data_IF_944684842720
#
_entry.id   IF_944684842720
#
_cell.length_a   1.000
_cell.length_b   1.000
_cell.length_c   1.000
_cell.angle_alpha   90.00
_cell.angle_beta   90.00
_cell.angle_gamma   90.00
#
_symmetry.space_group_name_H-M   'P 1'
#
loop_
_entity.id
_entity.type
_entity.pdbx_description
1 polymer ?
#
# COMPACT_ATOMS: atom_id res chain seq x y z
N UNK A 1 6.77 10.16 28.16
CA UNK A 1 5.48 8.32 28.25
C UNK A 1 4.95 8.30 26.80
N UNK A 2 5.61 7.10 26.22
CA UNK A 2 5.03 6.96 24.60
C UNK A 2 3.78 6.36 24.79
N UNK A 3 2.72 6.52 24.02
CA UNK A 3 1.49 6.15 24.06
C UNK A 3 1.33 4.71 24.06
N UNK A 4 0.26 3.98 24.10
CA UNK A 4 0.14 2.49 24.23
C UNK A 4 0.34 1.90 22.94
N UNK A 5 -0.30 2.96 21.85
CA UNK A 5 0.32 2.70 20.07
C UNK A 5 1.70 2.27 20.04
N UNK A 6 2.35 3.71 20.56
CA UNK A 6 4.14 3.42 20.29
C UNK A 6 4.48 2.20 20.77
N UNK A 7 4.51 2.21 21.84
CA UNK A 7 5.03 1.07 22.63
C UNK A 7 4.44 -0.37 22.17
N UNK A 8 3.18 -0.60 21.58
CA UNK A 8 3.03 -2.14 20.55
C UNK A 8 3.86 -1.95 19.52
N UNK A 9 3.98 -0.67 18.65
CA UNK A 9 4.70 -0.54 17.55
C UNK A 9 6.44 -1.10 17.56
N UNK A 10 6.53 -0.48 18.62
CA UNK A 10 8.16 -0.91 18.91
C UNK A 10 8.55 -1.95 19.34
N UNK A 11 7.49 -2.93 20.36
CA UNK A 11 7.53 -4.14 20.52
C UNK A 11 7.27 -5.36 19.36
N UNK A 12 6.80 -5.30 18.90
CA UNK A 12 6.29 -5.64 17.81
C UNK A 12 7.50 -5.31 16.35
N UNK A 13 8.01 -4.61 16.34
CA UNK A 13 9.06 -3.96 15.26
C UNK A 13 10.66 -5.30 16.18
N UNK A 14 10.88 -5.22 17.03
CA UNK A 14 11.69 -5.80 18.09
C UNK A 14 11.93 -7.52 17.56
N UNK A 15 10.07 -7.79 17.85
CA UNK A 15 9.71 -9.70 17.69
C UNK A 15 10.32 -9.46 16.27
N UNK A 16 10.15 -9.15 15.74
CA UNK A 16 10.07 -9.26 14.04
C UNK A 16 11.56 -9.09 13.43
N UNK A 17 12.17 -7.92 13.83
CA UNK A 17 13.41 -8.00 13.48
C UNK A 17 14.53 -8.79 14.33
N UNK A 18 14.38 -9.71 15.36
CA UNK A 18 14.98 -10.91 15.44
C UNK A 18 14.34 -12.16 15.01
N UNK A 19 13.76 -12.10 14.16
CA UNK A 19 13.19 -13.19 13.16
C UNK A 19 13.57 -13.10 11.98
N UNK A 20 13.39 -11.98 11.78
CA UNK A 20 14.38 -11.29 10.51
C UNK A 20 15.18 -10.69 10.35
N UNK A 21 15.70 -10.76 10.01
CA UNK A 21 17.10 -9.70 9.89
C UNK A 21 17.39 -8.63 8.48
N UNK A 22 16.45 -8.14 8.09
CA UNK A 22 17.12 -7.26 7.04
C UNK A 22 18.41 -6.95 6.45
N UNK A 23 19.11 -7.32 5.37
CA UNK A 23 20.26 -7.16 5.48
C UNK A 23 20.30 -5.99 4.53
N UNK A 24 21.26 -4.83 4.85
CA UNK A 24 21.37 -3.68 4.47
C UNK A 24 22.69 -3.92 3.64
N UNK A 25 22.80 -3.30 2.55
CA UNK A 25 24.14 -3.10 2.11
C UNK A 25 24.39 -1.95 1.89
N UNK A 26 25.82 -1.61 1.34
CA UNK A 26 26.10 -0.43 1.21
C UNK A 26 25.87 0.62 0.14
N UNK A 27 25.29 1.80 0.72
CA UNK A 27 24.68 2.33 0.18
C UNK A 27 22.89 2.21 0.04
N UNK A 28 22.30 1.27 0.77
CA UNK A 28 20.85 1.48 1.22
C UNK A 28 20.59 1.80 2.21
N UNK A 29 19.02 1.96 2.42
CA UNK A 29 18.57 2.62 3.34
C UNK A 29 17.42 1.72 3.85
N UNK A 30 17.13 1.31 5.39
CA UNK A 30 16.04 0.61 5.48
C UNK A 30 14.69 1.26 5.19
N UNK A 31 13.73 0.87 5.20
CA UNK A 31 12.66 1.52 4.60
C UNK A 31 11.99 0.82 5.59
N UNK A 32 11.28 -0.10 5.51
CA UNK A 32 10.02 -1.08 5.95
C UNK A 32 10.92 -2.54 6.61
N UNK A 33 10.72 -2.46 8.18
CA UNK A 33 11.16 -3.65 8.93
C UNK A 33 10.23 -4.72 8.62
N UNK A 34 10.61 -5.66 9.16
CA UNK A 34 9.67 -6.90 8.58
C UNK A 34 8.53 -7.09 8.84
N UNK A 35 8.33 -6.31 10.11
CA UNK A 35 6.50 -6.42 10.83
C UNK A 35 6.02 -5.68 9.36
N UNK A 36 6.46 -4.62 9.39
CA UNK A 36 5.30 -4.02 8.39
C UNK A 36 5.16 -4.85 7.11
N UNK A 37 6.54 -5.20 6.53
CA UNK A 37 6.38 -5.88 5.28
C UNK A 37 5.45 -7.13 5.70
N UNK A 38 5.41 -8.01 6.76
CA UNK A 38 5.09 -9.11 6.40
C UNK A 38 2.85 -8.56 6.62
N UNK A 39 2.63 -7.53 7.41
CA UNK A 39 1.19 -6.92 7.43
C UNK A 39 1.06 -6.62 5.90
N UNK A 40 1.44 -5.68 4.96
CA UNK A 40 1.88 -5.57 3.82
C UNK A 40 1.47 -6.55 3.45
N UNK A 41 2.11 -7.81 3.17
CA UNK A 41 1.91 -9.27 2.38
C UNK A 41 0.19 -9.78 3.13
N UNK A 42 -0.03 -9.82 3.95
CA UNK A 42 -0.98 -10.67 4.47
C UNK A 42 -2.02 -9.92 3.96
N UNK A 43 -1.98 -8.19 3.91
CA UNK A 43 -3.48 -7.48 3.60
C UNK A 43 -3.33 -7.76 1.63
N UNK A 44 -2.35 -8.09 0.92
CA UNK A 44 -2.90 -8.35 0.26
C UNK A 44 -3.15 -9.88 -0.16
N UNK A 45 -2.50 -10.66 0.25
CA UNK A 45 -3.26 -12.22 0.38
C UNK A 45 -4.48 -12.34 0.80
N UNK A 46 -5.44 -11.34 1.75
CA UNK A 46 -6.79 -11.69 2.24
C UNK A 46 -7.20 -10.81 1.12
N UNK A 47 -6.56 -9.66 0.34
CA UNK A 47 -7.45 -8.60 -0.30
C UNK A 47 -7.61 -9.80 -2.25
N UNK A 48 -6.69 -10.56 -2.17
CA UNK A 48 -6.56 -10.99 -3.25
C UNK A 48 -7.83 -12.20 -3.51
N UNK A 49 -7.74 -12.95 -2.20
CA UNK A 49 -8.56 -14.03 -1.72
C UNK A 49 -10.18 -13.54 -1.74
N UNK A 50 -10.43 -12.17 -1.19
CA UNK A 50 -11.57 -11.92 -0.97
C UNK A 50 -11.55 -11.25 -2.41
N UNK A 51 -11.47 -11.44 -3.16
CA UNK A 51 -11.30 -10.64 -4.72
C UNK A 51 -12.18 -11.74 -5.97
N UNK A 52 -10.97 -12.55 -5.43
CA UNK A 52 -11.02 -13.69 -6.44
C UNK A 52 -12.65 -14.70 -5.98
N UNK A 53 -12.56 -14.56 -4.99
CA UNK A 53 -13.46 -15.84 -4.08
C UNK A 53 -14.71 -14.55 -4.79
N UNK A 54 -14.93 -13.39 -4.40
CA UNK A 54 -16.31 -12.14 -4.75
C UNK A 54 -16.42 -12.24 -6.50
N UNK A 55 -15.58 -12.49 -7.54
CA UNK A 55 -15.32 -12.48 -8.43
C UNK A 55 -15.89 -13.87 -8.77
N UNK A 56 -15.34 -15.03 -8.24
CA UNK A 56 -16.65 -16.68 -8.23
C UNK A 56 -17.92 -16.33 -8.22
N UNK A 57 -18.60 -14.99 -7.22
CA UNK A 57 -19.58 -15.29 -6.82
C UNK A 57 -20.61 -14.12 -7.82
N UNK A 58 -20.04 -13.08 -8.03
CA UNK A 58 -20.77 -11.86 -8.77
C UNK A 58 -20.70 -11.97 -10.10
N UNK A 59 -19.61 -12.62 -10.62
CA UNK A 59 -19.60 -12.65 -12.30
C UNK A 59 -19.77 -13.96 -12.75
N UNK A 60 -20.88 -14.56 -13.66
CA UNK A 60 -21.09 -15.71 -14.19
C UNK A 60 -20.12 -16.10 -14.74
N UNK A 61 -19.55 -15.51 -16.07
CA UNK A 61 -18.38 -15.58 -17.07
C UNK A 61 -17.35 -16.11 -16.34
N UNK A 62 -17.24 -15.27 -14.99
CA UNK A 62 -15.90 -15.59 -14.13
C UNK A 62 -15.63 -16.46 -12.96
N UNK A 63 -16.85 -16.91 -12.54
CA UNK A 63 -17.56 -18.16 -12.03
C UNK A 63 -16.88 -19.52 -12.31
N UNK A 64 -16.70 -19.90 -13.32
CA UNK A 64 -16.06 -20.93 -14.14
C UNK A 64 -14.25 -20.79 -13.94
N UNK A 65 -13.81 -19.64 -13.93
CA UNK A 65 -12.28 -19.73 -13.51
C UNK A 65 -11.81 -19.67 -11.87
N UNK A 66 -12.62 -19.03 -11.55
CA UNK A 66 -12.29 -18.73 -9.78
C UNK A 66 -13.15 -19.42 -8.70
N UNK A 67 -14.18 -20.10 -9.26
CA UNK A 67 -14.91 -20.97 -8.33
C UNK A 67 -14.25 -22.53 -7.79
N UNK A 68 -13.59 -23.19 -8.95
CA UNK A 68 -12.66 -24.22 -8.60
C UNK A 68 -11.47 -23.98 -7.90
N UNK A 69 -11.16 -22.88 -7.62
CA UNK A 69 -9.71 -21.99 -6.70
C UNK A 69 -9.84 -22.75 -5.31
N UNK A 70 -11.57 -22.06 -5.19
CA UNK A 70 -12.09 -22.27 -3.46
C UNK A 70 -12.55 -24.03 -3.11
N UNK A 71 -13.03 -24.58 -4.59
CA UNK A 71 -13.02 -26.04 -4.30
C UNK A 71 -14.84 -25.91 -4.48
N UNK A 72 -15.65 -24.96 -5.43
CA UNK A 72 -16.85 -24.56 -5.98
C UNK A 72 -17.90 -23.31 -5.60
N UNK A 73 -18.32 -22.89 -5.86
CA UNK A 73 -19.12 -22.11 -5.69
C UNK A 73 -20.01 -21.88 -4.64
N UNK A 74 -20.37 -23.06 -3.80
CA UNK A 74 -20.87 -23.20 -2.47
C UNK A 74 -19.74 -22.80 -1.52
N UNK A 75 -18.17 -23.38 -1.51
CA UNK A 75 -17.30 -23.02 -0.60
C UNK A 75 -16.83 -21.50 -0.96
N UNK A 76 -17.22 -21.05 -2.61
CA UNK A 76 -15.99 -19.26 -2.69
C UNK A 76 -17.23 -19.17 -1.64
N UNK A 77 -18.82 -18.71 -1.85
CA UNK A 77 -19.72 -18.34 -0.73
C UNK A 77 -19.36 -18.02 1.21
N UNK A 78 -18.80 -19.00 0.81
CA UNK A 78 -19.04 -19.66 2.59
C UNK A 78 -17.28 -19.21 3.49
N UNK A 79 -16.27 -19.28 2.12
CA UNK A 79 -15.33 -18.43 2.57
C UNK A 79 -15.00 -17.01 2.56
N UNK A 80 -15.74 -16.42 1.57
CA UNK A 80 -15.37 -15.09 1.09
C UNK A 80 -15.75 -14.14 2.24
N UNK A 81 -16.50 -14.22 3.08
CA UNK A 81 -16.73 -13.44 4.78
C UNK A 81 -15.43 -13.44 5.21
N UNK A 82 -14.80 -14.61 5.06
CA UNK A 82 -13.71 -14.51 6.01
C UNK A 82 -12.33 -14.05 5.49
N UNK A 83 -12.76 -14.54 4.52
CA UNK A 83 -11.22 -13.44 3.44
C UNK A 83 -11.57 -12.10 3.74
N UNK A 84 -12.81 -11.52 3.67
CA UNK A 84 -12.50 -10.37 4.01
C UNK A 84 -13.13 -9.70 5.60
N UNK A 85 -12.81 -10.52 6.49
CA UNK A 85 -12.72 -10.83 7.98
C UNK A 85 -10.87 -10.37 8.18
N UNK A 86 -10.30 -11.41 7.02
CA UNK A 86 -8.54 -11.32 7.50
C UNK A 86 -8.15 -10.12 6.60
N UNK A 87 -8.42 -9.70 5.96
CA UNK A 87 -8.43 -8.51 5.12
C UNK A 87 -8.77 -6.80 6.28
N UNK A 88 -9.68 -6.95 6.68
CA UNK A 88 -10.15 -5.93 7.68
C UNK A 88 -9.05 -5.96 8.65
N UNK A 89 -9.12 -7.03 9.55
CA UNK A 89 -7.93 -7.15 10.68
C UNK A 89 -6.28 -6.65 10.15
N UNK A 90 -5.86 -7.41 9.57
CA UNK A 90 -4.37 -7.13 8.99
C UNK A 90 -4.55 -5.57 8.36
N UNK A 91 -5.58 -5.47 7.44
CA UNK A 91 -5.03 -3.82 7.16
C UNK A 91 -5.55 -2.81 8.53
N UNK A 92 -6.40 -3.23 9.36
CA UNK A 92 -6.36 -2.68 10.76
C UNK A 92 -5.35 -2.32 11.51
N UNK A 93 -4.78 -3.60 11.75
CA UNK A 93 -3.31 -3.22 12.21
C UNK A 93 -1.87 -2.16 11.29
N UNK A 94 -2.29 -2.70 10.13
CA UNK A 94 -1.53 -2.19 9.67
C UNK A 94 -1.77 -0.19 9.23
N UNK A 95 -3.11 -0.41 9.11
CA UNK A 95 -3.21 1.13 9.52
C UNK A 95 -2.63 1.99 10.60
N UNK A 96 -3.27 1.34 11.98
CA UNK A 96 -2.62 1.52 13.30
C UNK A 96 -0.94 1.77 13.06
N UNK A 97 -0.27 1.05 12.41
CA UNK A 97 1.17 1.28 11.91
C UNK A 97 2.20 2.85 11.44
N UNK A 98 0.77 3.28 10.03
CA UNK A 98 0.90 4.28 9.53
C UNK A 98 0.24 5.39 9.65
N UNK A 99 -0.90 5.67 10.80
CA UNK A 99 -1.85 6.24 10.65
C UNK A 99 -1.47 7.81 10.48
N UNK A 100 0.01 7.65 11.74
CA UNK A 100 0.56 9.27 12.17
C UNK A 100 1.15 9.73 10.87
N UNK A 101 1.74 8.69 10.17
CA UNK A 101 2.71 9.57 8.59
C UNK A 101 1.70 10.02 7.75
N UNK A 102 0.01 9.62 7.49
CA UNK A 102 -0.87 9.53 6.79
C UNK A 102 -1.20 10.57 6.78
N UNK A 103 -0.90 11.78 7.57
CA UNK A 103 -1.82 13.33 7.89
C UNK A 103 -1.30 14.26 6.54
N UNK A 104 -2.12 14.34 5.86
CA UNK A 104 -2.21 15.49 4.97
C UNK A 104 -1.35 16.59 5.28
N UNK A 105 -0.28 17.02 4.24
CA UNK A 105 0.73 18.46 4.51
C UNK A 105 0.58 19.62 3.27
N UNK A 106 1.12 20.37 3.40
CA UNK A 106 1.68 20.87 2.42
C UNK A 106 2.52 20.65 1.56
N UNK A 107 3.31 19.85 1.50
CA UNK A 107 3.65 18.78 0.71
C UNK A 107 3.61 18.05 -0.52
N UNK A 108 2.35 17.74 0.53
CA UNK A 108 1.53 16.42 -0.72
C UNK A 108 0.74 17.51 -1.23
N UNK A 109 0.30 18.55 -0.96
CA UNK A 109 -0.46 19.27 -2.08
C UNK A 109 -0.20 20.23 -3.03
N UNK A 110 1.88 20.37 -2.71
CA UNK A 110 2.82 20.87 -3.92
C UNK A 110 2.72 19.43 -4.90
N UNK A 111 3.09 18.11 -4.32
CA UNK A 111 3.02 16.85 -4.81
C UNK A 111 2.06 16.62 -5.98
N UNK A 112 0.84 17.16 -5.60
CA UNK A 112 -0.47 16.79 -6.45
C UNK A 112 -0.37 17.87 -7.36
N UNK A 113 0.11 19.12 -7.37
CA UNK A 113 -0.02 19.84 -8.20
C UNK A 113 1.12 19.60 -9.48
N UNK A 114 2.40 19.27 -9.01
CA UNK A 114 3.36 18.60 -9.83
C UNK A 114 2.85 17.63 -10.94
N UNK A 115 1.65 17.16 -10.30
CA UNK A 115 1.77 15.61 -10.99
C UNK A 115 1.17 15.93 -12.26
N UNK A 116 0.11 17.03 -12.25
CA UNK A 116 -0.10 17.63 -13.81
C UNK A 116 0.77 18.14 -14.74
N UNK A 117 1.91 18.48 -14.60
CA UNK A 117 2.79 18.76 -15.53
C UNK A 117 3.36 17.47 -15.82
N UNK A 118 3.52 16.28 -15.24
CA UNK A 118 4.18 15.04 -15.17
C UNK A 118 3.21 14.71 -16.96
N UNK A 119 1.59 14.66 -16.21
CA UNK A 119 0.66 14.20 -17.16
C UNK A 119 0.69 14.73 -18.07
N UNK A 120 1.04 16.15 -18.00
CA UNK A 120 0.62 17.18 -19.41
C UNK A 120 2.38 17.23 -20.72
N UNK A 121 3.66 16.61 -19.75
CA UNK A 121 4.38 15.93 -20.39
C UNK A 121 5.25 17.71 -20.37
N UNK A 122 4.58 18.76 -19.98
CA UNK A 122 5.16 19.71 -19.85
C UNK A 122 7.23 20.21 -18.90
N UNK A 123 7.09 19.18 -17.97
CA UNK A 123 8.49 19.42 -16.97
C UNK A 123 8.76 18.29 -16.96
N UNK A 124 10.00 17.84 -16.05
CA UNK A 124 10.24 16.72 -15.68
C UNK A 124 9.51 16.56 -13.84
N UNK A 125 9.00 16.01 -13.58
CA UNK A 125 8.66 15.72 -12.07
C UNK A 125 9.49 15.57 -11.28
N UNK A 126 10.05 16.50 -10.84
CA UNK A 126 10.22 16.91 -9.18
C UNK A 126 9.70 17.46 -8.02
N UNK A 127 9.62 16.12 -7.14
CA UNK A 127 8.49 16.05 -6.34
C UNK A 127 9.05 17.13 -4.58
N UNK A 128 8.90 18.01 -4.76
CA UNK A 128 8.90 19.04 -3.73
C UNK A 128 9.28 18.25 -2.44
N UNK A 129 10.00 18.24 -1.25
CA UNK A 129 10.30 17.64 0.14
C UNK A 129 9.09 16.58 0.49
N UNK A 130 9.05 15.83 -0.61
CA UNK A 130 8.33 14.16 0.05
C UNK A 130 8.96 13.37 1.10
N UNK A 131 8.15 13.45 2.28
CA UNK A 131 8.76 12.98 3.20
C UNK A 131 8.50 11.19 3.33
N UNK A 132 8.25 10.64 4.43
CA UNK A 132 8.13 9.25 4.35
C UNK A 132 7.35 8.39 3.18
N UNK A 133 6.03 9.28 3.45
CA UNK A 133 4.54 9.10 2.11
C UNK A 133 4.49 10.34 0.99
N UNK A 134 4.79 9.71 -0.61
CA UNK A 134 4.18 10.99 -0.90
C UNK A 134 2.95 10.97 -1.08
N UNK A 135 2.09 11.68 -1.41
CA UNK A 135 0.30 12.32 -1.85
C UNK A 135 0.20 11.01 -2.18
N UNK A 136 0.62 10.24 -3.36
CA UNK A 136 -0.49 9.34 -3.34
C UNK A 136 -0.35 7.98 -3.19
N UNK A 137 0.61 7.79 -2.16
CA UNK A 137 0.69 6.61 -1.46
C UNK A 137 -0.27 6.95 -0.02
N UNK A 138 -0.51 8.53 0.24
CA UNK A 138 -1.64 8.26 1.52
C UNK A 138 -3.27 8.61 0.52
N UNK A 139 -3.23 9.13 -0.29
CA UNK A 139 -4.62 8.38 -1.40
C UNK A 139 -5.22 7.23 -0.94
N UNK A 140 -3.89 6.39 -1.78
CA UNK A 140 -4.25 5.54 -1.59
C UNK A 140 -4.20 4.57 -0.31
N UNK A 141 -3.69 4.66 0.72
CA UNK A 141 -3.94 4.40 1.94
C UNK A 141 -5.61 4.91 2.62
N UNK A 142 -6.08 5.87 2.15
CA UNK A 142 -7.15 6.37 2.36
C UNK A 142 -8.39 6.12 1.92
N UNK A 143 -7.76 5.87 0.52
CA UNK A 143 -8.96 5.13 -0.12
C UNK A 143 -9.14 3.35 0.21
N UNK A 144 -8.10 2.95 0.63
CA UNK A 144 -8.65 1.53 1.20
C UNK A 144 -8.91 1.59 2.97
N UNK A 145 -8.79 2.69 3.49
CA UNK A 145 -9.45 3.07 5.00
C UNK A 145 -11.53 3.10 4.52
N UNK A 146 -11.67 4.16 3.77
CA UNK A 146 -12.94 4.65 3.56
C UNK A 146 -13.47 2.81 2.68
N UNK A 147 -12.61 2.53 1.66
CA UNK A 147 -13.39 0.61 1.22
C UNK A 147 -13.61 0.05 1.99
N UNK A 148 -12.07 0.01 3.32
CA UNK A 148 -12.88 -1.08 4.29
C UNK A 148 -13.86 -0.64 5.07
N UNK A 149 -14.22 0.56 5.83
CA UNK A 149 -15.32 0.75 6.33
C UNK A 149 -16.47 0.39 5.48
N UNK A 150 -16.61 0.59 4.11
CA UNK A 150 -18.27 -0.01 3.13
C UNK A 150 -17.68 -1.13 3.34
N UNK A 151 -16.84 -2.10 3.37
CA UNK A 151 -16.94 -3.61 3.17
C UNK A 151 -17.53 -4.15 4.33
N UNK A 152 -16.92 -3.82 5.66
CA UNK A 152 -17.12 -4.32 7.11
C UNK A 152 -18.60 -3.64 7.54
N UNK A 153 -19.15 -2.73 6.83
CA UNK A 153 -20.50 -2.73 6.75
C UNK A 153 -21.80 -3.56 5.95
N UNK A 154 -21.40 -3.40 4.63
CA UNK A 154 -22.13 -3.94 3.74
C UNK A 154 -21.67 -5.53 3.64
N UNK A 155 -20.67 -5.65 4.46
CA UNK A 155 -20.40 -6.99 4.47
C UNK A 155 -20.89 -7.98 5.53
N UNK A 156 -21.20 -7.48 6.39
CA UNK A 156 -21.87 -7.99 7.73
C UNK A 156 -23.67 -7.98 7.18
N UNK A 157 -23.90 -6.79 7.07
CA UNK A 157 -25.45 -7.28 6.31
C UNK A 157 -25.70 -7.53 5.16
N UNK A 158 -24.28 -8.26 4.05
CA UNK A 158 -24.53 -9.52 3.41
C UNK A 158 -24.60 -10.82 4.06
N UNK A 159 -24.00 -11.38 4.94
CA UNK A 159 -23.47 -11.90 5.40
C UNK A 159 -25.02 -12.75 6.53
N UNK A 160 -25.19 -11.59 7.10
CA UNK A 160 -26.79 -11.73 8.01
C UNK A 160 -27.83 -11.73 7.25
N UNK A 161 -28.04 -11.27 6.18
CA UNK A 161 -28.78 -11.03 4.89
C UNK A 161 -30.12 -10.82 5.40
N UNK A 162 -31.52 -10.68 4.55
CA UNK A 162 -32.29 -9.72 4.66
C UNK A 162 -33.23 -10.06 5.67
N UNK A 163 -33.17 -11.08 6.52
CA UNK A 163 -34.27 -11.53 8.00
C UNK A 163 -33.59 -11.16 8.62
N UNK A 164 -32.26 -10.60 8.92
CA UNK A 164 -31.65 -9.91 9.77
C UNK A 164 -32.07 -7.85 9.06
N UNK A 165 -31.54 -7.69 8.36
CA UNK A 165 -31.56 -5.91 8.12
C UNK A 165 -32.40 -5.74 7.00
N UNK A 166 -33.45 -6.73 6.48
CA UNK A 166 -34.51 -6.44 5.59
C UNK A 166 -34.37 -6.01 3.86
N UNK A 167 -34.87 -6.22 3.15
CA UNK A 167 -34.55 -6.44 1.84
C UNK A 167 -33.93 -5.12 0.70
N UNK A 168 -34.04 -3.92 1.75
CA UNK A 168 -33.28 -3.01 0.89
C UNK A 168 -32.30 -2.51 1.33
N UNK A 169 -32.15 -2.97 2.87
CA UNK A 169 -30.81 -2.89 3.17
C UNK A 169 -29.36 -3.71 2.10
N UNK A 170 -30.03 -4.96 1.94
CA UNK A 170 -29.30 -6.13 1.36
C UNK A 170 -29.35 -5.28 -0.03
N UNK A 171 -30.24 -4.85 -0.89
CA UNK A 171 -29.89 -4.65 -1.80
C UNK A 171 -28.93 -3.19 -1.93
N UNK A 172 -29.10 -2.20 -1.21
CA UNK A 172 -28.36 -1.01 -0.95
C UNK A 172 -26.59 -1.51 -0.65
N UNK A 173 -26.52 -2.34 0.06
CA UNK A 173 -25.30 -2.98 0.54
C UNK A 173 -24.65 -3.84 -0.93
N UNK A 174 -25.30 -4.85 -1.36
CA UNK A 174 -24.73 -5.41 -3.12
C UNK A 174 -23.93 -4.25 -3.79
N UNK A 175 -24.73 -3.13 -3.72
CA UNK A 175 -24.75 -2.05 -4.96
C UNK A 175 -23.24 -1.49 -4.39
N UNK A 176 -23.24 -0.93 -2.83
CA UNK A 176 -22.16 -0.33 -2.37
C UNK A 176 -20.65 -1.10 -2.78
N UNK A 177 -20.96 -2.55 -1.85
CA UNK A 177 -19.29 -3.45 -2.01
C UNK A 177 -19.42 -3.97 -3.42
N UNK A 178 -19.49 -3.73 -4.20
CA UNK A 178 -19.55 -3.70 -5.85
C UNK A 178 -18.92 -2.40 -6.26
N UNK A 179 -19.06 -1.61 -5.75
CA UNK A 179 -19.18 -0.43 -6.87
C UNK A 179 -17.49 -0.05 -5.69
N UNK A 180 -17.42 -0.24 -4.37
CA UNK A 180 -16.12 -0.19 -3.47
C UNK A 180 -14.74 -0.81 -4.44
N UNK A 181 -15.77 -2.29 -4.62
CA UNK A 181 -14.58 -3.47 -5.41
C UNK A 181 -14.13 -2.70 -6.53
N UNK A 182 -14.78 -2.33 -7.21
CA UNK A 182 -13.98 -1.30 -8.68
C UNK A 182 -13.62 -0.57 -8.06
N UNK A 183 -14.01 0.22 -7.63
CA UNK A 183 -12.62 1.66 -7.12
C UNK A 183 -11.49 1.14 -6.76
N UNK A 184 -11.20 0.20 -5.42
CA UNK A 184 -10.16 -0.53 -4.77
C UNK A 184 -9.49 -1.38 -5.81
N UNK A 185 -9.84 -2.06 -6.47
CA UNK A 185 -9.39 -2.30 -7.95
C UNK A 185 -8.78 -1.46 -8.64
N UNK A 186 -8.73 -0.48 -9.02
CA UNK A 186 -8.54 0.58 -9.72
C UNK A 186 -7.24 0.83 -9.23
N UNK A 187 -7.37 1.46 -8.24
CA UNK A 187 -6.63 1.83 -6.86
C UNK A 187 -5.33 1.06 -6.91
N UNK A 188 -5.69 -0.24 -6.31
CA UNK A 188 -4.53 -1.25 -6.28
C UNK A 188 -4.04 -1.65 -8.27
N UNK A 189 -4.21 -1.61 -9.13
CA UNK A 189 -3.78 -1.53 -10.45
C UNK A 189 -2.77 -0.22 -10.73
N UNK A 190 -2.90 0.92 -9.94
CA UNK A 190 -2.87 1.70 -10.01
C UNK A 190 -1.11 1.79 -8.97
N UNK A 191 -1.46 1.45 -7.64
CA UNK A 191 -0.38 0.70 -6.64
C UNK A 191 0.81 0.11 -7.54
N UNK A 192 -0.04 -1.21 -8.11
CA UNK A 192 1.19 -1.99 -8.87
C UNK A 192 2.02 -1.92 -9.76
N UNK A 193 1.09 -0.85 -10.73
CA UNK A 193 2.15 -0.25 -11.90
C UNK A 193 3.11 0.79 -11.15
N UNK A 194 2.92 1.39 -10.02
CA UNK A 194 4.11 2.37 -10.11
C UNK A 194 5.12 2.17 -8.88
N UNK A 195 4.61 0.71 -8.04
CA UNK A 195 5.49 0.14 -7.32
C UNK A 195 6.45 -0.42 -7.68
N UNK A 196 5.85 -0.92 -9.12
CA UNK A 196 7.36 -2.23 -9.48
C UNK A 196 7.81 -1.38 -11.41
N UNK A 197 6.99 -0.46 -12.24
CA UNK A 197 7.35 0.41 -13.01
C UNK A 197 7.38 1.22 -13.03
N UNK A 198 6.54 2.04 -12.39
CA UNK A 198 6.52 3.88 -12.51
C UNK A 198 7.75 4.29 -11.75
N UNK A 199 8.22 3.93 -10.98
CA UNK A 199 9.11 3.92 -9.39
C UNK A 199 10.19 2.75 -9.49
N UNK A 200 10.90 2.65 -10.47
CA UNK A 200 12.04 2.18 -10.10
C UNK A 200 12.54 1.54 -8.77
N UNK A 201 12.60 0.58 -7.80
CA UNK A 201 13.27 0.27 -6.65
C UNK A 201 12.01 0.36 -5.55
N UNK A 202 11.00 0.75 -5.51
CA UNK A 202 9.90 0.99 -4.64
C UNK A 202 9.52 -0.27 -4.68
N UNK A 203 9.46 -1.77 -4.90
CA UNK A 203 8.86 -2.73 -4.96
C UNK A 203 9.60 -3.82 -3.93
N UNK A 204 11.42 -3.34 -4.04
CA UNK A 204 11.89 -3.68 -3.14
C UNK A 204 11.95 -2.98 -1.50
N UNK A 205 11.19 -2.23 -1.46
CA UNK A 205 11.09 -1.63 0.05
C UNK A 205 10.04 -2.57 0.44
N UNK A 206 8.76 -3.13 0.11
CA UNK A 206 8.31 -4.66 0.59
C UNK A 206 8.42 -5.46 0.44
N UNK A 207 10.02 -6.18 -0.49
CA UNK A 207 10.23 -7.13 -0.56
C UNK A 207 11.78 -7.77 0.64
N UNK A 208 12.61 -6.71 0.27
CA UNK A 208 13.52 -6.78 0.79
C UNK A 208 13.64 -5.57 2.45
N UNK A 209 12.91 -4.79 2.36
CA UNK A 209 12.76 -4.02 3.49
C UNK A 209 13.97 -2.81 3.38
N UNK A 210 14.73 -2.62 2.15
CA UNK A 210 15.48 -1.54 1.27
C UNK A 210 15.50 -1.03 0.07
N UNK A 211 15.98 0.31 0.31
CA UNK A 211 16.10 0.63 -1.12
C UNK A 211 17.05 1.50 -1.12
N UNK A 212 17.51 1.77 -2.25
CA UNK A 212 19.11 2.40 -2.36
C UNK A 212 18.97 3.96 -1.67
N UNK A 213 20.30 4.58 -1.87
CA UNK A 213 20.10 6.14 -1.38
C UNK A 213 19.60 6.98 -2.42
N UNK A 214 19.75 6.59 -3.88
CA UNK A 214 19.39 6.94 -5.21
C UNK A 214 17.97 7.27 -5.17
N UNK A 215 17.65 6.20 -4.98
CA UNK A 215 16.21 6.17 -4.58
C UNK A 215 15.60 6.93 -3.56
N UNK A 216 15.79 7.18 -2.88
CA UNK A 216 15.13 7.67 -1.49
C UNK A 216 15.82 9.31 -1.56
N UNK A 217 16.59 10.15 -2.25
CA UNK A 217 17.22 11.18 -2.52
C UNK A 217 16.12 11.95 -3.93
N UNK A 218 15.74 10.76 -4.57
CA UNK A 218 15.34 11.12 -5.53
C UNK A 218 13.37 11.26 -5.21
N UNK A 219 12.72 10.24 -4.77
CA UNK A 219 11.27 9.84 -4.41
C UNK A 219 11.15 10.70 -2.89
N UNK A 220 11.91 10.47 -2.49
CA UNK A 220 11.53 10.99 -0.98
C UNK A 220 12.73 12.01 -0.08
N UNK A 221 13.02 13.20 -0.96
CA UNK A 221 13.95 13.78 -0.40
C UNK A 221 14.05 14.58 1.13
N UNK A 222 12.78 14.51 1.55
CA UNK A 222 12.43 15.52 2.42
C UNK A 222 12.95 13.82 3.88
N UNK A 223 12.76 13.00 3.31
CA UNK A 223 12.58 11.35 4.14
C UNK A 223 14.30 10.91 4.11
N UNK A 224 15.15 11.26 2.99
CA UNK A 224 15.92 11.39 3.29
C UNK A 224 17.10 12.42 4.12
N UNK A 225 16.96 13.26 4.14
CA UNK A 225 17.21 14.51 4.32
C UNK A 225 17.34 13.92 6.00
N UNK A 226 16.01 13.71 6.52
CA UNK A 226 16.02 13.28 7.64
C UNK A 226 16.70 12.01 8.63
N UNK A 227 16.94 11.29 7.74
CA UNK A 227 17.44 10.03 7.85
C UNK A 227 18.84 9.89 7.91
N UNK A 228 19.43 10.74 7.05
CA UNK A 228 20.66 10.70 6.98
C UNK A 228 21.70 12.15 7.13
N UNK A 229 20.94 13.16 7.48
CA UNK A 229 21.29 14.40 7.65
C UNK A 229 22.03 15.37 6.53
N UNK A 230 21.93 14.19 5.64
CA UNK A 230 22.73 14.89 4.13
C UNK A 230 21.38 15.68 3.17
N UNK A 231 22.20 16.52 2.71
CA UNK A 231 21.66 17.37 1.53
C UNK A 231 21.23 17.02 0.42
N UNK A 232 19.52 16.23 -0.44
CA UNK A 232 19.67 15.57 -1.10
C UNK A 232 20.13 15.98 -2.90
N UNK A 233 20.35 17.19 -2.92
CA UNK A 233 20.98 17.93 -3.69
C UNK A 233 22.13 17.58 -4.30
N UNK A 234 22.83 18.24 -2.72
CA UNK A 234 24.29 17.47 -2.91
C UNK A 234 24.68 15.82 -3.14
N UNK A 235 24.12 14.96 -2.41
CA UNK A 235 24.22 13.64 -3.06
C UNK A 235 23.73 13.61 -4.18
N UNK A 236 22.73 14.03 -4.44
CA UNK A 236 22.43 13.95 -6.15
C UNK A 236 24.26 14.37 -7.33
N UNK A 237 24.25 15.65 -6.61
CA UNK A 237 25.68 16.28 -7.39
C UNK A 237 26.91 15.31 -7.42
N UNK A 238 27.03 14.72 -6.32
CA UNK A 238 28.07 14.04 -5.67
C UNK A 238 28.39 12.68 -6.89
N UNK A 239 27.19 11.88 -6.82
CA UNK A 239 26.74 10.70 -7.78
C UNK A 239 26.84 11.21 -9.25
N UNK A 240 26.43 12.31 -9.63
CA UNK A 240 26.42 12.48 -11.12
C UNK A 240 28.02 12.67 -11.55
N UNK A 241 28.54 13.22 -10.40
CA UNK A 241 29.90 13.93 -10.81
C UNK A 241 31.05 12.34 -10.82
N UNK A 242 30.36 11.47 -10.07
CA UNK A 242 31.32 10.02 -10.00
C UNK A 242 30.99 9.75 -11.34
N UNK A 243 29.74 9.19 -11.66
CA UNK A 243 29.54 8.58 -13.23
C UNK A 243 30.09 9.44 -14.41
N UNK A 244 30.28 10.37 -14.26
CA UNK A 244 31.16 11.27 -15.51
C UNK A 244 32.12 11.31 -15.34
N UNK A 245 33.02 10.58 -13.88
CA UNK A 245 34.55 10.11 -13.58
C UNK A 245 34.74 9.20 -14.17
N UNK A 246 33.57 7.96 -13.77
CA UNK A 246 33.96 6.67 -14.16
C UNK A 246 33.65 6.71 -15.77
N UNK A 247 32.96 7.15 -16.56
CA UNK A 247 33.00 7.03 -18.08
C UNK A 247 33.76 7.68 -18.86
N UNK A 248 34.28 8.64 -17.94
CA UNK A 248 36.03 9.10 -18.73
C UNK A 248 37.22 8.45 -18.64
N UNK A 249 36.76 7.27 -18.05
CA UNK A 249 38.26 6.51 -17.51
C UNK A 249 37.77 5.12 -18.58
N UNK A 250 36.80 4.73 -18.89
CA UNK A 250 36.26 3.87 -19.62
C UNK A 250 36.65 4.00 -21.25
#
# INVERSE_FOLDING_TARGET
MGTAVERFDEKAHQLFDEIGKTRIHDGELLRHRVYTRFLHWMVALFFFLALFSGFGIYLPWLFRWFSPIFGGGPLSREMHPWFGVGFVLFFGLQMLNWLKRMRWTAADTRWMRSIRTVIDGSEKFDPPDTGFFNAGQKVQFWEIVCGSVVYLITGIILWAGAGTFGRLSVAVSYVLHDLSALIMLGGIFIHIYLSTIGEPGTFQSMTRGAVSEAWAWTFHPAWYKEITGRDPQVAYEAAARKMKADQSRA
#
